data_IF_880519671596
#
_entry.id   IF_880519671596
#
_cell.length_a   1.000
_cell.length_b   1.000
_cell.length_c   1.000
_cell.angle_alpha   90.00
_cell.angle_beta   90.00
_cell.angle_gamma   90.00
#
_symmetry.space_group_name_H-M   'P 1'
#
loop_
_entity.id
_entity.type
_entity.pdbx_description
1 polymer ?
#
# COMPACT_ATOMS: atom_id res chain seq x y z
N UNK A 1 -19.72 -8.04 45.87
CA UNK A 1 -18.64 -6.76 45.06
C UNK A 1 -17.46 -7.40 44.46
N UNK A 2 -17.36 -8.81 44.60
CA UNK A 2 -16.14 -9.40 43.87
C UNK A 2 -16.31 -9.35 42.11
N UNK A 3 -17.48 -9.41 41.77
CA UNK A 3 -17.90 -9.84 40.20
C UNK A 3 -17.42 -8.62 39.51
N UNK A 4 -17.74 -7.50 40.32
CA UNK A 4 -17.18 -6.18 39.35
C UNK A 4 -15.66 -6.23 39.11
N UNK A 5 -14.90 -5.94 40.40
CA UNK A 5 -13.63 -6.34 40.20
C UNK A 5 -12.49 -6.78 39.27
N UNK A 6 -13.17 -8.41 39.07
CA UNK A 6 -12.90 -9.09 37.78
C UNK A 6 -13.33 -8.67 36.43
N UNK A 7 -14.63 -7.91 36.68
CA UNK A 7 -15.12 -7.49 35.07
C UNK A 7 -14.30 -6.18 34.50
N UNK A 8 -13.38 -5.29 36.02
CA UNK A 8 -12.81 -4.02 35.93
C UNK A 8 -11.56 -4.64 35.52
N UNK A 9 -10.76 -5.77 35.79
CA UNK A 9 -9.29 -6.19 35.91
C UNK A 9 -9.84 -6.84 34.05
N UNK A 10 -10.30 -7.64 33.82
CA UNK A 10 -10.48 -7.82 32.48
C UNK A 10 -10.54 -6.91 31.45
N UNK A 11 -11.69 -5.86 31.78
CA UNK A 11 -11.53 -4.50 30.99
C UNK A 11 -10.58 -3.83 30.78
N UNK A 12 -9.25 -3.60 31.89
CA UNK A 12 -8.25 -3.22 32.02
C UNK A 12 -6.91 -4.32 31.18
N UNK A 13 -7.35 -5.20 31.45
CA UNK A 13 -6.06 -5.92 30.61
C UNK A 13 -6.23 -6.48 29.05
N UNK A 14 -7.36 -5.98 28.53
CA UNK A 14 -8.11 -6.08 26.98
C UNK A 14 -7.43 -4.88 26.16
N UNK A 15 -7.09 -4.22 26.50
CA UNK A 15 -6.47 -2.61 25.79
C UNK A 15 -5.00 -2.73 25.71
N UNK A 16 -4.24 -3.16 26.21
CA UNK A 16 -2.53 -3.11 26.17
C UNK A 16 -1.80 -3.43 25.59
N UNK A 17 -2.49 -3.35 23.90
CA UNK A 17 -1.73 -4.53 23.43
C UNK A 17 -1.47 -3.62 21.96
N UNK A 18 -1.18 -2.51 21.75
CA UNK A 18 -0.97 -1.32 20.82
C UNK A 18 0.87 -1.36 21.03
N UNK A 19 1.42 -2.33 20.35
CA UNK A 19 2.59 -2.38 20.07
C UNK A 19 2.77 -1.87 18.81
N UNK A 20 2.77 -0.48 18.38
CA UNK A 20 3.07 0.32 17.10
C UNK A 20 4.36 -0.69 16.83
N UNK A 21 4.42 -0.69 15.62
CA UNK A 21 5.24 -2.13 14.84
C UNK A 21 7.03 -0.96 15.46
N UNK A 22 7.73 -2.43 15.73
CA UNK A 22 9.03 -1.90 16.14
C UNK A 22 9.98 -1.37 14.56
N UNK A 23 10.27 -0.36 14.49
CA UNK A 23 11.08 0.16 13.53
C UNK A 23 11.55 -0.75 12.17
N UNK A 24 12.41 -1.98 12.56
CA UNK A 24 12.60 -2.88 12.17
C UNK A 24 12.22 -3.70 11.03
N UNK A 25 10.70 -3.88 11.50
CA UNK A 25 9.51 -4.54 10.82
C UNK A 25 9.01 -3.92 9.74
N UNK A 26 9.26 -2.03 9.89
CA UNK A 26 8.84 -1.54 8.40
C UNK A 26 9.28 -1.79 7.46
N UNK A 27 11.17 -1.12 7.98
CA UNK A 27 11.77 -1.45 6.98
C UNK A 27 12.02 -2.94 6.62
N UNK A 28 11.71 -3.98 6.81
CA UNK A 28 11.70 -4.82 6.26
C UNK A 28 10.70 -5.17 5.42
N UNK A 29 9.35 -4.82 5.58
CA UNK A 29 7.81 -4.25 4.59
C UNK A 29 8.79 -3.89 3.53
N UNK A 30 9.64 -2.66 4.01
CA UNK A 30 10.07 -1.83 3.07
C UNK A 30 11.10 -2.40 2.03
N UNK A 31 12.06 -3.13 2.25
CA UNK A 31 12.84 -3.78 1.88
C UNK A 31 12.46 -5.03 0.97
N UNK A 32 11.28 -5.86 1.12
CA UNK A 32 10.74 -6.52 0.76
C UNK A 32 9.95 -6.21 -0.66
N UNK A 33 9.49 -5.27 -0.05
CA UNK A 33 8.63 -4.25 -1.50
C UNK A 33 9.79 -3.85 -2.58
N UNK A 34 11.04 -3.34 -2.15
CA UNK A 34 11.90 -2.82 -2.99
C UNK A 34 12.56 -4.08 -4.26
N UNK A 35 12.90 -5.58 -3.37
CA UNK A 35 12.96 -6.63 -3.90
C UNK A 35 12.65 -7.08 -4.56
N UNK A 36 11.10 -7.64 -4.39
CA UNK A 36 9.71 -8.27 -5.02
C UNK A 36 10.10 -8.01 -6.60
N UNK A 37 10.19 -6.29 -7.26
CA UNK A 37 10.08 -6.03 -8.17
C UNK A 37 11.24 -6.45 -9.21
N UNK A 38 12.63 -6.30 -8.60
CA UNK A 38 13.84 -6.92 -8.79
C UNK A 38 13.96 -8.34 -9.35
N UNK A 39 13.07 -9.31 -8.98
CA UNK A 39 13.53 -10.36 -8.91
C UNK A 39 12.50 -11.05 -10.38
N UNK A 40 11.46 -10.38 -10.40
CA UNK A 40 10.34 -10.65 -11.62
C UNK A 40 11.20 -10.49 -12.79
N UNK A 41 12.27 -9.41 -12.98
CA UNK A 41 13.25 -8.41 -13.94
C UNK A 41 14.63 -9.63 -14.36
N UNK A 42 14.82 -10.31 -13.32
CA UNK A 42 15.98 -11.43 -13.60
C UNK A 42 15.84 -12.54 -14.49
N UNK A 43 15.02 -13.17 -15.11
CA UNK A 43 14.57 -14.30 -15.99
C UNK A 43 14.94 -13.63 -17.57
N UNK A 44 15.98 -13.55 -17.84
CA UNK A 44 16.11 -13.80 -19.28
C UNK A 44 16.63 -12.18 -20.07
N UNK A 45 17.47 -12.17 -20.27
CA UNK A 45 18.19 -10.70 -21.24
C UNK A 45 17.44 -10.09 -22.17
N UNK A 46 16.63 -9.28 -22.20
CA UNK A 46 15.51 -9.05 -23.30
C UNK A 46 16.78 -8.33 -24.25
N UNK A 47 16.08 -9.36 -25.50
CA UNK A 47 16.95 -9.18 -26.88
C UNK A 47 16.20 -8.49 -27.56
N UNK A 48 15.23 -7.57 -27.54
CA UNK A 48 14.77 -6.78 -28.08
C UNK A 48 14.75 -5.10 -27.92
N UNK A 49 14.51 -4.30 -28.23
CA UNK A 49 14.32 -2.78 -27.75
C UNK A 49 12.76 -3.02 -26.91
N UNK A 50 11.81 -3.81 -27.75
CA UNK A 50 10.49 -4.04 -26.75
C UNK A 50 10.93 -4.59 -25.50
N UNK A 51 11.47 -5.67 -25.34
CA UNK A 51 11.21 -6.61 -24.41
C UNK A 51 11.92 -5.42 -23.29
N UNK A 52 12.97 -4.96 -23.58
CA UNK A 52 13.87 -3.63 -22.23
C UNK A 52 12.75 -2.82 -22.21
N UNK A 53 11.83 -2.40 -22.95
CA UNK A 53 10.59 -1.40 -22.72
C UNK A 53 9.63 -1.91 -21.70
N UNK A 54 9.26 -3.59 -22.15
CA UNK A 54 8.42 -4.41 -20.79
C UNK A 54 8.84 -4.11 -20.10
N UNK A 55 10.13 -4.73 -19.83
CA UNK A 55 10.37 -4.71 -18.20
C UNK A 55 10.82 -3.70 -17.39
N UNK A 56 10.96 -2.57 -18.10
CA UNK A 56 11.28 -1.30 -17.48
C UNK A 56 10.07 -1.09 -16.74
N UNK A 57 8.64 -1.22 -17.69
CA UNK A 57 7.81 -0.70 -17.90
C UNK A 57 6.86 -1.73 -16.03
N UNK A 58 6.99 -2.78 -16.36
CA UNK A 58 6.74 -3.63 -15.41
C UNK A 58 7.88 -3.63 -14.03
N UNK A 59 8.38 -2.90 -14.07
CA UNK A 59 9.23 -2.70 -12.57
C UNK A 59 8.57 -1.18 -12.29
N UNK A 60 8.44 -0.15 -13.24
CA UNK A 60 7.78 0.85 -12.65
C UNK A 60 6.73 0.73 -12.31
N UNK A 61 5.36 -0.44 -12.90
CA UNK A 61 4.17 -0.63 -12.46
C UNK A 61 4.15 -0.72 -10.90
N UNK A 62 5.07 -2.06 -10.79
CA UNK A 62 5.37 -2.56 -9.67
C UNK A 62 6.09 -2.33 -8.59
N UNK A 63 6.49 -1.14 -8.67
CA UNK A 63 6.71 -0.12 -7.55
C UNK A 63 5.86 0.79 -7.58
N UNK A 64 5.39 1.32 -8.30
CA UNK A 64 4.39 2.28 -7.82
C UNK A 64 3.29 1.85 -7.44
N UNK A 65 2.77 0.64 -8.08
CA UNK A 65 1.38 -0.46 -6.96
C UNK A 65 2.19 -0.36 -5.65
N UNK A 66 3.69 -0.83 -5.12
CA UNK A 66 3.76 -0.61 -3.75
C UNK A 66 3.86 0.31 -3.24
N UNK A 67 4.16 1.29 -3.75
CA UNK A 67 4.08 3.18 -2.59
C UNK A 67 2.95 3.05 -2.42
N UNK A 68 1.67 3.14 -3.70
CA UNK A 68 0.04 3.08 -3.51
C UNK A 68 -0.37 2.42 -2.20
N UNK A 69 0.06 0.96 -2.21
CA UNK A 69 -0.36 0.35 -0.94
C UNK A 69 0.11 0.58 0.18
N UNK A 70 1.42 1.20 0.28
CA UNK A 70 1.85 1.23 1.56
C UNK A 70 1.58 2.55 2.03
N UNK A 71 1.06 3.63 0.73
CA UNK A 71 0.22 4.82 1.43
C UNK A 71 -1.43 4.81 1.35
N UNK A 72 -1.68 3.50 0.94
CA UNK A 72 -3.12 3.50 1.73
C UNK A 72 -3.39 2.70 2.60
N UNK A 73 -2.31 2.21 3.31
CA UNK A 73 -2.03 1.57 4.72
C UNK A 73 -2.29 2.31 5.84
N UNK A 74 -0.95 3.39 5.33
CA UNK A 74 -1.12 4.61 6.43
C UNK A 74 -2.26 5.90 5.84
N UNK A 75 -2.87 6.04 5.22
CA UNK A 75 -4.39 6.78 5.38
C UNK A 75 -5.23 5.80 5.82
N UNK A 76 -5.56 4.32 5.95
CA UNK A 76 -6.26 3.68 6.61
C UNK A 76 -5.66 3.91 8.44
N UNK A 77 -4.70 3.55 8.79
CA UNK A 77 -4.26 3.60 9.99
C UNK A 77 -4.86 5.68 10.61
N UNK A 78 -4.17 5.91 9.61
CA UNK A 78 -4.87 7.65 10.28
C UNK A 78 -5.88 7.44 10.14
N UNK A 79 -6.49 7.16 9.59
CA UNK A 79 -8.20 7.34 9.23
C UNK A 79 -9.28 6.81 10.52
N UNK A 80 -8.86 5.61 11.19
CA UNK A 80 -9.06 4.61 12.20
C UNK A 80 -8.66 5.55 13.47
N UNK A 81 -7.39 5.99 13.61
CA UNK A 81 -7.30 6.98 14.46
C UNK A 81 -7.42 8.42 14.60
N UNK A 82 -8.34 9.01 14.09
CA UNK A 82 -8.96 10.11 14.02
C UNK A 82 -10.13 10.45 14.52
N UNK A 83 -10.89 8.92 14.87
CA UNK A 83 -11.70 9.51 15.61
C UNK A 83 -11.85 9.85 17.10
N UNK A 84 -12.68 11.22 17.36
CA UNK A 84 -12.92 11.88 18.54
C UNK A 84 -12.49 13.41 17.96
N UNK A 85 -11.73 13.95 17.04
CA UNK A 85 -11.42 15.17 16.48
C UNK A 85 -11.73 15.17 14.96
N UNK A 86 -12.80 15.95 14.65
CA UNK A 86 -13.25 16.55 13.27
C UNK A 86 -12.34 16.94 12.15
N UNK A 87 -11.23 17.85 12.86
CA UNK A 87 -10.37 18.31 11.88
C UNK A 87 -9.32 17.45 11.35
N UNK A 88 -9.02 16.22 12.45
CA UNK A 88 -7.94 14.76 11.89
C UNK A 88 -9.13 13.83 10.80
N UNK A 89 -10.46 13.63 11.67
CA UNK A 89 -11.39 13.26 10.49
C UNK A 89 -11.58 13.26 9.28
N UNK A 90 -11.41 14.86 8.78
CA UNK A 90 -11.40 15.56 7.77
C UNK A 90 -9.70 14.93 6.72
N UNK A 91 -8.90 15.29 7.21
CA UNK A 91 -7.38 15.25 6.57
C UNK A 91 -7.44 13.38 6.17
N UNK A 92 -8.10 12.50 6.89
CA UNK A 92 -7.77 11.58 6.73
C UNK A 92 -8.60 11.03 5.94
N UNK A 93 -9.50 11.50 6.08
CA UNK A 93 -10.92 10.92 4.62
C UNK A 93 -10.06 11.50 3.26
N UNK A 94 -9.92 12.94 3.15
CA UNK A 94 -8.71 13.25 1.95
C UNK A 94 -7.37 12.10 2.24
N UNK A 95 -7.26 11.74 2.87
CA UNK A 95 -5.89 11.04 2.32
C UNK A 95 -6.41 9.98 1.82
N UNK A 96 -7.84 8.97 2.49
CA UNK A 96 -7.99 8.65 2.17
C UNK A 96 -8.49 8.01 0.24
N UNK A 97 -9.23 8.84 0.04
CA UNK A 97 -9.93 9.61 -1.23
C UNK A 97 -8.61 9.64 -2.49
N UNK A 98 -7.25 10.47 -1.72
CA UNK A 98 -6.17 10.43 -2.50
C UNK A 98 -5.69 9.50 -2.57
N UNK A 99 -5.77 8.26 -1.66
CA UNK A 99 -5.19 6.91 -1.70
C UNK A 99 -5.82 5.67 -2.73
N UNK A 100 -7.20 6.23 -3.13
CA UNK A 100 -8.28 5.18 -3.68
C UNK A 100 -7.89 6.21 -4.93
N UNK A 101 -7.79 7.06 -5.06
CA UNK A 101 -7.28 7.86 -6.65
C UNK A 101 -6.05 7.43 -7.38
N UNK A 102 -4.89 7.41 -6.44
CA UNK A 102 -3.76 7.20 -6.95
C UNK A 102 -3.90 5.32 -7.30
N UNK A 103 -4.73 4.74 -6.92
CA UNK A 103 -5.02 3.28 -7.23
C UNK A 103 -5.80 3.33 -8.66
N UNK A 104 -6.86 3.41 -8.70
CA UNK A 104 -7.55 3.99 -9.66
C UNK A 104 -6.59 4.26 -11.09
N UNK A 105 -5.54 5.10 -10.88
CA UNK A 105 -4.32 5.65 -11.78
C UNK A 105 -3.61 4.89 -12.70
N UNK A 106 -2.96 4.16 -11.62
CA UNK A 106 -2.58 3.07 -11.77
C UNK A 106 -3.13 1.82 -12.50
N UNK A 107 -4.77 1.53 -12.71
CA UNK A 107 -5.17 0.41 -13.44
C UNK A 107 -5.74 1.35 -14.64
N UNK A 108 -5.77 2.36 -14.92
CA UNK A 108 -6.14 3.39 -15.98
C UNK A 108 -4.81 3.36 -17.00
N UNK A 109 -3.51 3.84 -16.72
CA UNK A 109 -2.48 3.55 -17.16
C UNK A 109 -1.95 2.39 -17.75
N UNK A 110 -2.22 1.15 -17.37
CA UNK A 110 -2.39 -0.24 -17.37
C UNK A 110 -3.53 -0.61 -18.82
N UNK A 111 -4.94 0.12 -18.64
CA UNK A 111 -5.85 -0.14 -19.40
C UNK A 111 -5.40 1.00 -20.53
N UNK A 112 -4.97 1.87 -20.83
CA UNK A 112 -4.36 2.87 -21.66
C UNK A 112 -3.58 2.60 -22.71
N UNK A 113 -2.74 1.51 -21.81
CA UNK A 113 -1.65 1.01 -22.44
C UNK A 113 -2.14 -0.10 -23.66
N UNK A 114 -2.78 -0.86 -22.92
CA UNK A 114 -3.70 -1.60 -24.05
C UNK A 114 -4.06 -1.43 -25.15
N UNK A 115 -4.89 -0.46 -24.85
CA UNK A 115 -5.91 0.47 -25.65
C UNK A 115 -4.88 0.68 -26.82
N UNK A 116 -3.50 1.38 -26.42
CA UNK A 116 -2.37 2.06 -27.52
C UNK A 116 -2.11 0.66 -28.05
N UNK A 117 -1.88 -0.50 -27.74
CA UNK A 117 -1.33 -1.95 -28.44
C UNK A 117 -2.44 -2.24 -29.13
N UNK A 118 -3.42 -2.11 -28.96
CA UNK A 118 -4.80 -2.49 -29.94
C UNK A 118 -4.83 -1.90 -31.29
N UNK A 119 -4.67 -0.80 -30.96
CA UNK A 119 -5.01 0.72 -32.04
C UNK A 119 -3.77 0.43 -33.45
N UNK A 120 -2.30 0.56 -32.09
CA UNK A 120 -0.77 0.41 -32.77
C UNK A 120 -0.55 -1.01 -34.14
N UNK A 121 -1.58 -1.78 -33.38
CA UNK A 121 -1.18 -3.38 -34.16
C UNK A 121 0.04 -3.56 -33.73
N UNK A 122 0.60 -3.75 -32.43
CA UNK A 122 1.81 -4.21 -31.56
C UNK A 122 1.39 -5.81 -31.06
#
# INVERSE_FOLDING_TARGET
>A
MEQLDLLKTLLAFNFKNKKVMNKKIFILILLLFFTLPSLISAEGAPTTIASIVETVKNQLTALSAGLATIAFIVAGIMFLSATGNPQRMQIAKASLIAGVIGIVIIVLANGAEAFVKTFFGL
#
